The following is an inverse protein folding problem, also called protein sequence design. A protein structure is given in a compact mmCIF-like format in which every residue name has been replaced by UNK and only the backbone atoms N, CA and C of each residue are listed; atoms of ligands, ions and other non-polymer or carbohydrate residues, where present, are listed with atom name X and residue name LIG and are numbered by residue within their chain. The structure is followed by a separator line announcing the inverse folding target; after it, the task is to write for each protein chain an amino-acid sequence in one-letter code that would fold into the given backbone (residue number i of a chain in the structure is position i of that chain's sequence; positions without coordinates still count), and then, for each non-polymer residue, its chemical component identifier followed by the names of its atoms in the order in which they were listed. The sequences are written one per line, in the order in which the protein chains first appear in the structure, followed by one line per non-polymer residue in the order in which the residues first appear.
data_IF_762579408844
#
_entry.id   IF_762579408844
#
_cell.length_a   1.000
_cell.length_b   1.000
_cell.length_c   1.000
_cell.angle_alpha   90.00
_cell.angle_beta   90.00
_cell.angle_gamma   90.00
#
_symmetry.space_group_name_H-M   'P 1'
#
loop_
_entity.id
_entity.type
_entity.pdbx_description
1 polymer ?
#
# COMPACT_ATOMS: atom_id res chain seq x y z
N UNK A 1 14.62 14.49 -10.90
CA UNK A 1 15.52 13.46 -10.04
C UNK A 1 15.87 13.81 -9.35
N UNK A 2 15.46 13.59 -7.88
CA UNK A 2 16.19 13.74 -6.31
C UNK A 2 17.14 12.64 -6.17
N UNK A 3 18.57 12.83 -6.31
CA UNK A 3 19.61 12.11 -6.32
C UNK A 3 19.57 11.55 -4.31
N UNK A 4 19.38 12.52 -3.84
CA UNK A 4 19.81 12.39 -2.34
C UNK A 4 19.40 11.44 -1.16
N UNK A 5 18.00 11.14 -1.83
CA UNK A 5 17.04 9.69 -0.96
C UNK A 5 17.08 8.29 -1.70
N UNK A 6 18.06 7.78 -3.10
CA UNK A 6 17.83 6.92 -3.45
C UNK A 6 19.41 6.31 -2.50
N UNK A 7 18.90 4.99 -2.42
CA UNK A 7 19.51 3.76 -1.99
C UNK A 7 19.88 2.65 -2.61
N UNK A 8 20.58 1.73 -2.76
CA UNK A 8 21.40 0.83 -3.54
C UNK A 8 20.00 -0.09 -2.86
N UNK A 9 19.38 -1.01 -4.11
CA UNK A 9 18.03 -2.06 -3.60
C UNK A 9 18.43 -3.15 -4.22
N UNK A 10 20.42 -3.45 -3.99
CA UNK A 10 20.21 -4.65 -4.13
C UNK A 10 20.76 -5.76 -2.90
N UNK A 11 20.08 -6.23 -2.53
CA UNK A 11 20.42 -7.15 -1.26
C UNK A 11 22.04 -7.39 -0.59
N UNK A 12 22.89 -8.17 -2.19
CA UNK A 12 23.98 -8.15 -1.99
C UNK A 12 24.93 -7.09 -2.31
N UNK A 13 24.66 -6.05 -2.35
CA UNK A 13 25.54 -4.96 -2.34
C UNK A 13 25.85 -4.61 -0.54
N UNK A 14 27.25 -3.96 -0.34
CA UNK A 14 28.12 -3.79 1.02
C UNK A 14 26.88 -2.37 1.18
N UNK A 15 26.62 -1.71 0.17
CA UNK A 15 25.72 -0.04 0.45
C UNK A 15 24.45 -0.24 0.34
N UNK A 16 23.76 -1.68 1.04
CA UNK A 16 22.28 -1.75 0.40
C UNK A 16 21.80 -1.22 1.21
N UNK A 17 20.53 -0.44 1.04
CA UNK A 17 19.67 0.01 1.89
C UNK A 17 20.51 1.56 2.34
N UNK A 18 21.54 1.93 2.04
CA UNK A 18 22.44 3.02 3.28
C UNK A 18 22.28 4.41 2.33
N UNK A 19 20.86 5.67 2.41
CA UNK A 19 21.19 6.66 1.96
C UNK A 19 22.44 7.26 2.00
N UNK A 20 22.07 8.17 1.33
CA UNK A 20 23.42 9.30 1.04
C UNK A 20 25.37 8.44 0.89
N UNK A 21 24.90 7.67 0.65
CA UNK A 21 26.26 6.83 0.40
C UNK A 21 27.10 7.00 -1.01
N UNK A 22 26.65 8.28 -1.68
CA UNK A 22 27.20 8.87 -3.13
C UNK A 22 27.71 8.03 -4.36
N UNK A 23 26.80 6.10 -4.01
CA UNK A 23 27.58 5.59 -4.83
C UNK A 23 26.32 5.48 -6.18
N UNK A 24 25.15 6.00 -6.27
CA UNK A 24 24.03 6.06 -7.13
C UNK A 24 23.74 7.42 -8.11
N UNK A 25 23.76 6.79 -9.35
CA UNK A 25 23.84 7.47 -10.67
C UNK A 25 22.18 7.27 -11.19
N UNK A 26 22.76 8.21 -11.99
CA UNK A 26 21.18 8.11 -13.24
C UNK A 26 21.84 7.53 -13.69
N UNK A 27 21.25 6.59 -14.41
CA UNK A 27 21.72 5.79 -15.65
C UNK A 27 20.62 6.17 -16.98
N UNK A 28 19.50 6.38 -16.81
CA UNK A 28 18.46 6.59 -18.05
C UNK A 28 17.36 8.25 -17.23
N UNK A 29 17.46 9.15 -17.70
CA UNK A 29 16.38 10.16 -17.59
C UNK A 29 14.97 9.85 -17.21
N UNK A 30 14.61 8.98 -19.01
CA UNK A 30 13.52 8.52 -20.19
C UNK A 30 13.23 7.65 -19.22
N UNK A 31 13.67 6.68 -18.41
CA UNK A 31 12.92 5.19 -17.95
C UNK A 31 13.06 5.82 -16.07
N UNK A 32 13.47 6.49 -16.06
CA UNK A 32 13.65 6.83 -14.02
C UNK A 32 14.92 5.54 -13.75
N UNK A 33 15.97 5.53 -14.59
CA UNK A 33 16.39 4.41 -14.03
C UNK A 33 17.66 4.85 -13.04
N UNK A 34 18.49 4.08 -12.14
CA UNK A 34 19.29 4.60 -11.53
C UNK A 34 20.90 3.49 -11.61
N UNK A 35 21.67 3.92 -11.15
CA UNK A 35 22.63 2.75 -11.34
C UNK A 35 23.60 2.94 -9.92
N UNK A 36 23.97 1.76 -9.47
CA UNK A 36 25.34 1.92 -8.26
C UNK A 36 26.33 1.26 -8.67
N UNK A 37 27.34 2.18 -8.90
CA UNK A 37 28.81 2.29 -8.57
C UNK A 37 29.43 0.84 -7.63
N UNK A 38 29.33 0.90 -7.24
CA UNK A 38 29.39 -0.52 -5.95
C UNK A 38 29.31 -1.64 -6.83
N UNK A 39 27.84 -1.77 -6.44
CA UNK A 39 27.48 -3.01 -7.30
C UNK A 39 27.49 -3.61 -8.72
N UNK A 40 27.38 -2.36 -9.65
CA UNK A 40 27.12 -2.02 -10.65
C UNK A 40 26.10 -2.71 -11.42
N UNK A 41 24.68 -2.63 -10.38
CA UNK A 41 23.67 -2.88 -10.95
C UNK A 41 22.58 -1.65 -11.17
N UNK A 42 22.08 -1.89 -12.31
CA UNK A 42 20.58 -0.73 -12.53
C UNK A 42 19.42 -1.37 -11.86
N UNK A 43 18.89 0.01 -11.44
CA UNK A 43 17.20 -0.15 -11.07
C UNK A 43 16.34 0.99 -11.53
N UNK A 44 14.99 0.35 -10.98
CA UNK A 44 14.09 1.26 -10.98
C UNK A 44 13.68 2.23 -10.28
N UNK A 45 13.64 3.77 -10.55
CA UNK A 45 12.88 4.60 -9.20
C UNK A 45 11.70 4.02 -8.60
N UNK A 46 11.09 3.21 -9.15
CA UNK A 46 10.07 2.56 -8.70
C UNK A 46 10.11 1.13 -8.02
N UNK A 47 11.35 1.03 -7.92
CA UNK A 47 11.84 -0.43 -7.02
C UNK A 47 11.22 -0.13 -5.45
N UNK A 48 10.73 -1.49 -5.09
CA UNK A 48 10.42 -1.36 -3.58
C UNK A 48 9.00 -0.50 -3.23
N UNK A 49 8.48 -0.02 -4.48
CA UNK A 49 7.33 1.14 -4.61
C UNK A 49 6.10 -0.09 -4.58
N UNK A 50 4.67 0.53 -5.19
CA UNK A 50 3.80 -0.17 -5.50
C UNK A 50 3.75 0.14 -6.80
N UNK A 51 4.28 0.82 -7.38
CA UNK A 51 4.55 1.22 -8.55
C UNK A 51 5.07 0.37 -9.19
N UNK A 52 5.96 -0.61 -8.65
CA UNK A 52 7.07 -1.54 -10.01
C UNK A 52 6.33 -2.23 -10.72
N UNK A 53 5.03 -2.74 -10.44
CA UNK A 53 4.67 -3.64 -11.28
C UNK A 53 3.14 -2.89 -12.21
N UNK A 54 3.29 -1.55 -11.91
CA UNK A 54 2.46 -0.77 -12.50
C UNK A 54 3.14 -0.01 -14.08
N UNK A 55 2.18 -0.52 -15.12
CA UNK A 55 2.65 0.19 -16.30
C UNK A 55 2.20 1.58 -16.95
N UNK A 56 1.63 2.30 -15.79
CA UNK A 56 1.04 3.82 -16.25
C UNK A 56 1.58 4.89 -15.71
N UNK A 57 1.82 5.90 -16.27
CA UNK A 57 1.92 7.03 -15.26
C UNK A 57 1.23 7.26 -14.22
N UNK A 58 2.83 7.40 -13.13
CA UNK A 58 2.16 7.97 -11.52
C UNK A 58 1.08 8.52 -11.50
N UNK A 59 1.26 9.52 -11.88
CA UNK A 59 0.27 10.62 -11.84
C UNK A 59 -1.20 9.76 -12.33
N UNK A 60 -1.12 9.27 -13.16
CA UNK A 60 -3.09 9.31 -13.28
C UNK A 60 -3.36 7.92 -12.43
N UNK A 61 -2.60 6.83 -11.56
CA UNK A 61 -2.71 5.92 -10.61
C UNK A 61 -3.02 6.86 -9.67
N UNK A 62 -2.43 7.72 -9.02
CA UNK A 62 -2.37 8.45 -7.97
C UNK A 62 -3.99 9.31 -7.91
N UNK A 63 -4.14 9.43 -8.76
CA UNK A 63 -5.19 10.86 -9.07
C UNK A 63 -6.69 10.13 -9.10
N UNK A 64 -6.49 8.66 -10.00
CA UNK A 64 -7.95 7.46 -9.52
C UNK A 64 -8.19 7.47 -8.31
N UNK A 65 -6.61 6.85 -7.28
CA UNK A 65 -6.77 6.63 -6.09
C UNK A 65 -7.15 7.73 -5.23
N UNK A 66 -7.04 8.86 -5.41
CA UNK A 66 -7.49 9.96 -4.89
C UNK A 66 -8.75 9.99 -5.02
N UNK A 67 -9.25 9.73 -6.26
CA UNK A 67 -10.80 10.14 -6.49
C UNK A 67 -11.71 9.38 -5.61
N UNK A 68 -11.11 8.02 -5.40
CA UNK A 68 -11.85 6.88 -5.15
C UNK A 68 -11.55 7.14 -2.93
N UNK A 69 -10.36 8.01 -2.77
CA UNK A 69 -10.47 8.58 -1.47
C UNK A 69 -11.31 9.55 -0.71
N UNK A 70 -11.74 10.17 -2.03
CA UNK A 70 -12.47 11.56 -1.73
C UNK A 70 -14.25 11.09 -1.86
N UNK A 71 -14.70 9.28 -1.50
CA UNK A 71 -15.48 8.71 -1.52
C UNK A 71 -16.67 8.75 -2.96
N UNK A 72 -15.81 9.01 -4.01
CA UNK A 72 -15.94 8.52 -5.47
C UNK A 72 -16.51 7.06 -5.66
N UNK A 73 -17.75 6.76 -6.37
CA UNK A 73 -18.21 5.38 -6.57
C UNK A 73 -16.81 4.86 -7.79
N UNK A 74 -16.35 3.65 -7.70
CA UNK A 74 -15.86 3.12 -8.34
C UNK A 74 -15.70 3.25 -9.76
N UNK A 75 -17.56 3.31 -10.33
CA UNK A 75 -17.66 3.69 -11.87
C UNK A 75 -17.88 5.23 -12.33
N UNK A 76 -17.86 5.86 -10.84
CA UNK A 76 -17.40 7.72 -11.47
C UNK A 76 -16.10 7.72 -12.15
N UNK A 77 -15.04 7.28 -11.04
CA UNK A 77 -13.97 6.88 -11.09
C UNK A 77 -13.44 6.54 -12.33
N UNK A 78 -13.51 5.36 -12.68
CA UNK A 78 -13.70 5.09 -14.00
C UNK A 78 -13.60 5.70 -15.47
N UNK A 79 -14.67 6.64 -15.25
CA UNK A 79 -15.75 7.31 -16.23
C UNK A 79 -14.88 8.03 -16.23
N UNK A 80 -14.65 9.03 -15.18
CA UNK A 80 -13.67 10.50 -15.34
C UNK A 80 -12.09 10.38 -15.28
N UNK A 81 -11.25 8.96 -15.08
CA UNK A 81 -9.81 9.05 -15.29
C UNK A 81 -9.77 7.43 -16.63
N UNK A 82 -10.88 7.35 -17.51
CA UNK A 82 -11.29 6.58 -18.80
C UNK A 82 -10.46 5.40 -18.29
N UNK A 83 -10.39 4.77 -17.34
CA UNK A 83 -9.70 3.31 -16.91
C UNK A 83 -10.93 2.66 -16.79
N UNK A 84 -10.29 1.42 -16.90
CA UNK A 84 -11.43 0.19 -16.95
C UNK A 84 -11.41 0.21 -15.28
N UNK A 85 -12.74 -0.44 -14.66
CA UNK A 85 -13.02 -0.63 -12.70
C UNK A 85 -12.12 -1.75 -12.13
N UNK A 86 -11.71 -2.40 -13.36
CA UNK A 86 -10.90 -3.41 -12.80
C UNK A 86 -9.51 -3.37 -12.67
N UNK A 87 -8.95 -2.33 -13.88
CA UNK A 87 -7.60 -1.81 -13.51
C UNK A 87 -7.70 -0.58 -12.18
N UNK A 88 -8.59 -0.08 -12.22
CA UNK A 88 -8.37 0.88 -10.49
C UNK A 88 -8.80 -0.37 -9.68
N UNK A 89 -9.03 -1.32 -9.36
CA UNK A 89 -9.39 -2.30 -8.46
C UNK A 89 -8.25 -2.93 -8.03
N UNK A 90 -7.40 -3.20 -8.84
CA UNK A 90 -5.90 -3.97 -9.22
C UNK A 90 -4.95 -2.80 -8.84
N UNK A 91 -5.08 -1.74 -8.96
CA UNK A 91 -4.14 -0.23 -8.16
C UNK A 91 -4.62 -0.30 -6.94
N UNK A 92 -5.60 -0.56 -6.53
CA UNK A 92 -6.37 -0.50 -5.02
C UNK A 92 -5.64 -1.39 -4.18
N UNK A 93 -5.62 -2.44 -4.54
CA UNK A 93 -5.00 -4.00 -4.06
C UNK A 93 -3.97 -3.74 -3.78
N UNK A 94 -3.05 -3.04 -4.81
CA UNK A 94 -1.56 -3.13 -4.45
C UNK A 94 -1.01 -2.22 -3.45
N UNK A 95 -2.02 -1.34 -4.14
CA UNK A 95 -1.65 0.44 -2.94
C UNK A 95 -2.24 -0.36 -1.23
N UNK A 96 -3.02 -1.38 -1.18
CA UNK A 96 -3.24 -1.78 0.07
C UNK A 96 -2.40 -2.72 0.53
N UNK A 97 -2.02 -3.72 -0.08
CA UNK A 97 -1.18 -4.40 0.67
C UNK A 97 0.77 -3.77 0.44
N UNK A 98 0.64 -2.64 -0.07
CA UNK A 98 1.60 -1.52 0.15
C UNK A 98 1.84 -1.19 1.41
N UNK A 99 0.73 -0.19 1.38
CA UNK A 99 0.03 0.29 2.54
C UNK A 99 0.30 -0.42 4.27
N UNK A 100 -0.23 -1.81 4.05
CA UNK A 100 -0.31 -2.94 4.92
C UNK A 100 0.89 -3.34 5.60
N UNK A 101 2.14 -3.58 4.72
CA UNK A 101 3.32 -3.57 4.95
C UNK A 101 4.43 -2.37 5.57
N UNK A 102 3.77 -0.88 5.20
CA UNK A 102 4.75 0.10 5.54
C UNK A 102 4.15 0.28 7.11
N UNK A 103 2.81 -0.37 7.04
CA UNK A 103 2.13 0.52 8.70
C UNK A 103 2.78 -0.57 9.40
N UNK A 104 2.71 -2.36 8.85
CA UNK A 104 3.46 -3.39 9.55
C UNK A 104 4.55 -3.24 10.24
N UNK A 105 5.36 -2.37 9.35
CA UNK A 105 6.89 -1.75 9.45
C UNK A 105 7.00 -0.90 10.58
N UNK A 106 6.08 0.20 10.42
CA UNK A 106 5.99 1.49 11.35
C UNK A 106 5.44 1.43 12.77
N UNK A 107 4.35 0.46 13.05
CA UNK A 107 3.42 0.44 13.77
C UNK A 107 3.95 -1.36 14.69
N UNK A 108 5.34 -0.68 14.73
CA UNK A 108 6.20 -2.22 15.93
C UNK A 108 6.02 -1.09 17.71
N UNK A 109 6.33 -2.32 18.05
CA UNK A 109 6.03 -2.02 19.59
C UNK A 109 5.59 -1.09 20.20
N UNK A 110 4.61 -0.65 19.94
CA UNK A 110 3.56 0.56 20.46
C UNK A 110 3.25 0.44 21.80
N UNK A 111 3.67 0.59 22.73
CA UNK A 111 3.11 0.62 24.28
C UNK A 111 2.33 1.48 24.20
N UNK A 112 1.07 1.48 23.72
CA UNK A 112 -0.49 2.30 24.24
C UNK A 112 -0.99 2.34 25.49
N UNK A 113 -0.63 3.14 26.70
CA UNK A 113 -1.55 3.06 27.72
C UNK A 113 -2.93 3.33 27.11
N UNK A 114 -4.05 4.13 26.13
CA UNK A 114 -4.79 4.44 25.96
C UNK A 114 -5.31 4.50 24.81
N UNK A 115 -6.06 4.02 24.03
CA UNK A 115 -6.30 3.78 22.66
C UNK A 115 -7.80 4.55 22.65
N UNK A 116 -7.92 5.79 21.86
CA UNK A 116 -9.27 6.42 21.69
C UNK A 116 -9.86 6.06 19.97
N UNK A 117 -10.91 5.55 19.70
CA UNK A 117 -11.23 5.22 18.63
C UNK A 117 -12.34 6.09 18.38
N UNK A 118 -12.78 7.57 17.54
CA UNK A 118 -13.19 8.49 17.23
C UNK A 118 -14.21 7.67 16.37
N UNK A 119 -14.26 6.79 15.08
CA UNK A 119 -15.26 6.29 14.15
C UNK A 119 -14.94 5.27 13.77
N UNK A 120 -15.81 4.17 13.94
CA UNK A 120 -15.55 2.77 13.02
C UNK A 120 -16.45 2.83 12.26
N UNK A 121 -16.62 3.42 10.80
CA UNK A 121 -17.51 3.45 9.96
C UNK A 121 -17.65 2.12 9.58
N UNK A 122 -18.18 0.59 9.67
CA UNK A 122 -17.97 -0.24 8.78
C UNK A 122 -19.43 -0.48 8.36
N UNK A 123 -19.24 -0.09 6.81
CA UNK A 123 -20.39 -1.15 5.87
C UNK A 123 -20.68 -2.27 5.65
N UNK A 124 -21.24 -2.56 6.70
CA UNK A 124 -21.48 -4.42 6.27
C UNK A 124 -22.81 -4.38 5.85
N UNK A 125 -23.14 -3.89 4.06
CA UNK A 125 -24.13 -4.05 3.60
C UNK A 125 -24.14 -5.20 3.38
N UNK A 126 -24.68 -6.36 3.56
CA UNK A 126 -24.69 -7.89 3.38
C UNK A 126 -25.46 -8.00 2.15
N UNK A 127 -24.49 -8.18 0.83
CA UNK A 127 -24.83 -8.24 -0.31
C UNK A 127 -24.81 -10.24 -0.57
N UNK A 128 -25.69 -10.86 0.19
CA UNK A 128 -25.87 -12.38 -0.23
C UNK A 128 -24.89 -12.71 -1.39
N UNK A 129 -24.60 -11.84 -2.48
CA UNK A 129 -23.49 -12.20 -3.77
C UNK A 129 -22.55 -11.92 -3.54
N UNK A 130 -21.69 -11.43 -2.29
CA UNK A 130 -20.30 -10.61 -2.50
C UNK A 130 -19.77 -11.51 -1.19
N UNK A 131 -20.20 -12.34 -0.54
CA UNK A 131 -19.68 -13.02 0.52
C UNK A 131 -18.49 -14.07 0.17
N UNK A 132 -17.95 -14.52 -0.90
CA UNK A 132 -16.89 -15.48 -1.58
C UNK A 132 -15.86 -13.92 -1.94
N UNK A 133 -15.50 -12.95 -1.49
CA UNK A 133 -14.46 -12.10 -1.31
C UNK A 133 -13.91 -12.32 -0.16
N UNK A 134 -13.09 -13.40 0.32
CA UNK A 134 -12.03 -13.40 1.38
C UNK A 134 -11.79 -11.91 1.59
N UNK A 135 -12.22 -11.79 2.76
CA UNK A 135 -11.55 -10.78 4.05
C UNK A 135 -10.42 -11.70 4.72
N UNK A 136 -9.22 -11.79 4.49
CA UNK A 136 -8.68 -12.37 5.21
C UNK A 136 -9.15 -12.25 6.86
N UNK A 137 -9.56 -13.11 7.54
CA UNK A 137 -9.82 -13.10 9.23
C UNK A 137 -8.47 -12.50 9.93
N UNK A 138 -8.77 -11.59 10.13
CA UNK A 138 -7.48 -10.65 11.18
C UNK A 138 -8.18 -11.67 12.57
N UNK A 139 -7.29 -12.79 12.16
CA UNK A 139 -6.82 -13.20 13.86
C UNK A 139 -6.86 -11.97 14.80
N UNK A 140 -7.98 -11.29 15.59
CA UNK A 140 -7.34 -10.86 16.63
C UNK A 140 -6.87 -11.42 17.83
N UNK A 141 -5.67 -10.72 17.68
CA UNK A 141 -4.33 -11.20 18.89
C UNK A 141 -4.89 -10.68 19.84
N UNK A 142 -6.03 -10.75 20.14
CA UNK A 142 -6.61 -10.49 21.77
C UNK A 142 -5.80 -11.07 22.94
N UNK A 143 -4.19 -10.24 23.06
CA UNK A 143 -3.71 -10.76 24.74
C UNK A 143 -4.11 -9.82 25.25
N UNK A 144 -5.35 -9.97 25.95
CA UNK A 144 -5.45 -9.53 27.06
C UNK A 144 -7.25 -9.63 27.66
N UNK A 145 -7.16 -10.14 28.63
CA UNK A 145 -8.30 -10.85 28.99
C UNK A 145 -9.65 -9.72 29.42
N UNK A 146 -10.69 -9.79 28.67
CA UNK A 146 -11.58 -9.08 29.28
C UNK A 146 -12.74 -10.00 28.15
N UNK A 147 -13.52 -10.46 29.11
CA UNK A 147 -14.34 -11.23 28.01
C UNK A 147 -15.74 -10.04 27.41
N UNK A 148 -15.87 -9.84 26.26
CA UNK A 148 -17.28 -8.89 25.81
C UNK A 148 -18.33 -10.31 25.74
N UNK A 149 -18.76 -10.03 26.66
CA UNK A 149 -20.18 -11.06 26.44
C UNK A 149 -21.21 -10.47 25.07
N UNK A 150 -20.89 -11.48 23.47
CA UNK A 150 -22.19 -10.88 22.94
C UNK A 150 -23.13 -10.68 23.16
N UNK A 151 -24.33 -10.03 23.41
CA UNK A 151 -25.94 -10.01 23.51
C UNK A 151 -26.62 -11.19 22.43
N UNK A 152 -26.63 -12.38 22.90
CA UNK A 152 -27.42 -13.25 22.20
C UNK A 152 -28.83 -12.60 21.65
N UNK A 153 -28.85 -12.42 20.10
CA UNK A 153 -29.96 -12.28 19.73
C UNK A 153 -30.18 -11.51 18.37
N UNK A 154 -29.63 -12.85 17.39
CA UNK A 154 -29.74 -13.11 16.55
C UNK A 154 -30.34 -14.60 15.94
N UNK A 155 -31.25 -14.97 16.32
CA UNK A 155 -32.20 -16.38 16.31
C UNK A 155 -33.38 -15.64 16.12
N UNK A 156 -33.76 -15.85 14.79
CA UNK A 156 -35.07 -16.13 13.76
C UNK A 156 -34.93 -15.70 12.29
#
# INVERSE_FOLDING_TARGET
MELTRQWCVHKTCPDFGTIDAGNIRVFSYVEQRYYCTTCRHTFSADKHTFFETVRRPRLMVIEALALLGERNSLRAVARLTHHSPNRILHWLDLAGQHTAAVSAALIRHLHLTQVQIDELWTFVKKNKRTANLMIPRMSAICGYGVPWRCPAACAS
#
